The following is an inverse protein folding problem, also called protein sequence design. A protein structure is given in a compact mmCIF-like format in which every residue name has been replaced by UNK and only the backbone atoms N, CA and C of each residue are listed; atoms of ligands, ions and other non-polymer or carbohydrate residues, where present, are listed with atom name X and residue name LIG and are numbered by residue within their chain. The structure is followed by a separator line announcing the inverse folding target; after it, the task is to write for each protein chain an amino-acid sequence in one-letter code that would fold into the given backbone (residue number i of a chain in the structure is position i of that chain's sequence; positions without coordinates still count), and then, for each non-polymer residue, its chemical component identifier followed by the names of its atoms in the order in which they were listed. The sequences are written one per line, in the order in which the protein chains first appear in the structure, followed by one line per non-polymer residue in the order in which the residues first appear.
data_IF_015166071622
#
_entry.id   IF_015166071622
#
_cell.length_a   1.000
_cell.length_b   1.000
_cell.length_c   1.000
_cell.angle_alpha   90.00
_cell.angle_beta   90.00
_cell.angle_gamma   90.00
#
_symmetry.space_group_name_H-M   'P 1'
#
loop_
_entity.id
_entity.type
_entity.pdbx_description
1 polymer ?
#
# COMPACT_ATOMS: atom_id res chain seq x y z
N UNK A 1 -4.24 3.64 -37.99
CA UNK A 1 -4.46 5.01 -37.84
C UNK A 1 -5.00 5.13 -36.73
N UNK A 2 -5.88 4.97 -35.57
CA UNK A 2 -6.48 5.57 -34.48
C UNK A 2 -5.32 5.47 -33.38
N UNK A 3 -4.13 4.38 -33.53
CA UNK A 3 -2.92 4.62 -32.85
C UNK A 3 -2.16 5.88 -32.69
N UNK A 4 -1.74 6.34 -34.04
CA UNK A 4 -1.20 7.74 -33.99
C UNK A 4 -1.66 8.69 -33.51
N UNK A 5 -3.29 8.81 -33.48
CA UNK A 5 -3.87 9.78 -33.12
C UNK A 5 -3.91 10.15 -31.59
N UNK A 6 -4.00 8.49 -30.37
CA UNK A 6 -3.83 8.17 -29.42
C UNK A 6 -2.77 9.01 -28.71
N UNK A 7 -1.62 8.66 -29.20
CA UNK A 7 -0.05 9.04 -29.19
C UNK A 7 -0.03 10.70 -29.13
N UNK A 8 -0.76 11.10 -30.29
CA UNK A 8 -0.54 13.01 -30.35
C UNK A 8 -1.03 13.28 -29.89
N UNK A 9 -2.65 13.15 -29.05
CA UNK A 9 -3.38 13.47 -28.23
C UNK A 9 -3.11 13.45 -26.72
N UNK A 10 -2.05 12.26 -26.39
CA UNK A 10 -1.21 12.26 -25.21
C UNK A 10 -0.21 12.95 -25.28
N UNK A 11 0.74 13.47 -26.33
CA UNK A 11 1.84 14.19 -26.09
C UNK A 11 1.25 15.56 -25.73
N UNK A 12 0.07 16.12 -27.14
CA UNK A 12 -0.40 17.54 -26.70
C UNK A 12 -0.88 17.39 -25.59
N UNK A 13 -1.84 16.83 -24.52
CA UNK A 13 -2.26 16.86 -23.29
C UNK A 13 -0.80 16.83 -22.25
N UNK A 14 0.28 16.41 -22.76
CA UNK A 14 1.50 16.84 -21.91
C UNK A 14 1.85 17.77 -22.12
N UNK A 15 1.61 18.56 -22.93
CA UNK A 15 2.24 19.87 -23.04
C UNK A 15 0.83 21.02 -22.82
N UNK A 16 -0.41 20.64 -22.63
CA UNK A 16 -1.36 21.61 -22.44
C UNK A 16 -1.31 21.52 -20.92
N UNK A 17 -1.34 23.29 -20.63
CA UNK A 17 -1.09 23.74 -19.68
C UNK A 17 -2.32 23.98 -19.47
N UNK A 18 -3.66 23.69 -18.88
CA UNK A 18 -4.58 23.76 -18.55
C UNK A 18 -4.90 23.15 -16.78
N UNK A 19 -4.90 23.95 -16.04
CA UNK A 19 -4.91 23.79 -14.65
C UNK A 19 -6.69 23.53 -14.73
N UNK A 20 -7.03 22.15 -14.77
CA UNK A 20 -8.78 21.31 -14.33
C UNK A 20 -8.91 21.21 -13.27
N UNK A 21 -9.55 22.52 -12.69
CA UNK A 21 -10.31 22.30 -11.10
C UNK A 21 -9.08 22.44 -10.11
N UNK A 22 -8.68 23.43 -9.43
CA UNK A 22 -7.52 23.75 -8.89
C UNK A 22 -7.72 23.05 -7.06
N UNK A 23 -9.17 22.89 -7.11
CA UNK A 23 -9.62 22.54 -5.69
C UNK A 23 -9.86 21.39 -4.91
N UNK A 24 -9.94 20.65 -5.92
CA UNK A 24 -10.24 18.75 -5.88
C UNK A 24 -9.67 18.25 -5.78
N UNK A 25 -9.43 17.33 -5.06
CA UNK A 25 -8.21 16.12 -4.73
C UNK A 25 -6.76 16.76 -4.53
N UNK A 26 -6.75 17.90 -3.49
CA UNK A 26 -5.50 18.22 -3.38
C UNK A 26 -4.69 17.49 -2.40
N UNK A 27 -4.93 17.10 -1.37
CA UNK A 27 -4.54 16.07 -0.95
C UNK A 27 -4.13 14.46 -1.78
N UNK A 28 -4.73 13.98 -2.35
CA UNK A 28 -4.42 13.30 -3.05
C UNK A 28 -3.89 13.36 -4.03
N UNK A 29 -3.67 14.21 -4.44
CA UNK A 29 -2.30 14.86 -5.86
C UNK A 29 -1.13 15.18 -4.99
N UNK A 30 -0.77 15.66 -3.92
CA UNK A 30 0.55 15.59 -3.03
C UNK A 30 0.87 14.29 -2.18
N UNK A 31 -0.19 13.72 -2.05
CA UNK A 31 0.16 12.28 -1.72
C UNK A 31 0.88 10.77 -2.83
N UNK A 32 0.40 11.47 -4.01
CA UNK A 32 0.98 10.65 -5.04
C UNK A 32 2.15 11.28 -5.65
N UNK A 33 2.26 12.57 -5.39
CA UNK A 33 3.79 12.94 -5.73
C UNK A 33 4.78 12.95 -5.26
N UNK A 34 4.21 12.97 -3.64
CA UNK A 34 5.36 12.50 -2.34
C UNK A 34 5.15 11.14 -2.69
N UNK A 35 4.77 10.04 -2.74
CA UNK A 35 4.38 8.90 -2.75
C UNK A 35 5.88 8.55 -3.79
N UNK A 36 5.81 9.35 -5.20
CA UNK A 36 6.69 8.88 -6.18
C UNK A 36 7.82 9.17 -5.82
N UNK A 37 7.88 10.18 -5.35
CA UNK A 37 9.17 10.70 -4.95
C UNK A 37 10.10 10.28 -4.19
N UNK A 38 9.58 9.75 -3.08
CA UNK A 38 10.29 8.78 -1.66
C UNK A 38 10.48 7.56 -2.64
N UNK A 39 9.51 6.83 -3.92
CA UNK A 39 10.27 5.41 -4.17
C UNK A 39 11.40 6.29 -5.20
N UNK A 40 11.15 6.72 -5.58
CA UNK A 40 12.30 7.77 -6.64
C UNK A 40 13.81 7.73 -5.53
N UNK A 41 13.36 8.69 -4.59
CA UNK A 41 14.62 8.90 -4.08
C UNK A 41 15.11 7.20 -3.09
N UNK A 42 14.96 6.32 -3.00
CA UNK A 42 14.53 5.06 -2.42
C UNK A 42 15.70 4.28 -3.23
N UNK A 43 14.78 4.30 -4.70
CA UNK A 43 15.95 3.48 -5.67
C UNK A 43 17.34 4.73 -6.47
N UNK A 44 17.54 5.72 -5.91
CA UNK A 44 18.15 6.50 -6.59
C UNK A 44 20.04 6.09 -5.15
N UNK A 45 19.00 6.02 -4.02
CA UNK A 45 19.74 5.78 -3.13
C UNK A 45 20.24 4.57 -2.67
N UNK A 46 19.98 3.09 -3.07
CA UNK A 46 19.83 1.83 -3.39
C UNK A 46 21.34 1.59 -4.62
N UNK A 47 20.60 2.41 -6.01
CA UNK A 47 21.42 3.08 -6.87
C UNK A 47 22.95 3.13 -6.39
N UNK A 48 23.33 4.11 -5.20
CA UNK A 48 24.35 5.34 -5.11
C UNK A 48 25.19 3.76 -4.29
N UNK A 49 24.32 2.92 -3.55
CA UNK A 49 24.93 2.21 -2.03
C UNK A 49 25.87 1.04 -2.84
N UNK A 50 24.70 0.07 -3.70
CA UNK A 50 25.25 -0.78 -4.39
C UNK A 50 26.19 -0.59 -5.58
N UNK A 51 25.26 -0.30 -7.33
CA UNK A 51 26.20 0.11 -8.27
C UNK A 51 27.27 1.01 -8.35
N UNK A 52 27.20 2.14 -7.54
CA UNK A 52 28.40 3.43 -7.37
C UNK A 52 29.37 3.82 -6.56
N UNK A 53 29.30 2.16 -5.81
CA UNK A 53 29.78 1.98 -4.22
C UNK A 53 31.07 2.27 -4.39
N UNK A 54 31.78 1.44 -5.75
CA UNK A 54 33.33 1.61 -6.17
C UNK A 54 33.60 2.75 -6.57
N UNK A 55 32.90 4.03 -7.60
CA UNK A 55 33.15 5.01 -8.31
C UNK A 55 33.51 5.94 -7.21
N UNK A 56 34.41 7.33 -7.87
CA UNK A 56 34.48 8.12 -7.26
C UNK A 56 33.57 9.30 -7.05
N UNK A 57 33.91 10.08 -5.53
CA UNK A 57 32.88 10.37 -4.73
C UNK A 57 31.77 11.59 -5.52
N UNK A 58 32.08 12.47 -6.67
CA UNK A 58 31.61 12.79 -7.41
C UNK A 58 30.67 12.08 -8.29
N UNK A 59 30.93 11.37 -8.44
CA UNK A 59 30.35 10.25 -9.74
C UNK A 59 28.84 9.49 -8.61
N UNK A 60 29.71 8.78 -7.62
CA UNK A 60 28.19 8.46 -6.91
C UNK A 60 27.30 9.27 -6.27
N UNK A 61 27.87 10.42 -5.98
CA UNK A 61 26.50 11.37 -5.49
C UNK A 61 25.56 12.46 -6.72
N UNK A 62 26.25 12.75 -7.54
CA UNK A 62 26.55 13.31 -8.72
C UNK A 62 25.34 12.79 -9.78
N UNK A 63 26.02 11.59 -9.77
CA UNK A 63 24.59 10.93 -10.60
C UNK A 63 23.32 10.49 -10.31
N UNK A 64 22.92 9.81 -9.28
CA UNK A 64 21.76 9.75 -8.47
C UNK A 64 21.15 10.87 -7.97
N UNK A 65 21.51 12.06 -7.76
CA UNK A 65 20.83 13.23 -7.36
C UNK A 65 20.63 13.62 -8.99
N UNK A 66 21.04 13.99 -10.07
CA UNK A 66 20.88 14.39 -11.06
C UNK A 66 19.48 12.94 -11.74
N UNK A 67 19.76 11.95 -11.47
CA UNK A 67 18.63 11.16 -12.31
C UNK A 67 17.28 11.23 -10.53
N UNK A 68 17.21 11.67 -9.76
CA UNK A 68 16.42 11.86 -9.00
C UNK A 68 15.67 13.17 -9.14
N UNK A 69 16.54 14.18 -9.48
CA UNK A 69 15.56 15.51 -9.99
C UNK A 69 14.72 15.56 -11.58
N UNK A 70 15.24 14.38 -12.13
CA UNK A 70 14.54 14.19 -13.11
C UNK A 70 13.53 13.65 -12.99
N UNK A 71 13.28 12.67 -12.28
CA UNK A 71 12.35 11.44 -11.67
C UNK A 71 11.07 12.48 -10.92
N UNK A 72 11.78 13.01 -10.14
CA UNK A 72 10.49 14.07 -9.62
C UNK A 72 10.26 15.05 -10.81
N UNK A 73 11.19 15.57 -11.47
CA UNK A 73 10.59 16.59 -12.48
C UNK A 73 9.12 15.87 -13.02
N UNK A 74 9.63 14.39 -13.53
CA UNK A 74 8.62 13.67 -14.22
C UNK A 74 7.18 13.62 -13.39
N UNK A 75 7.47 13.23 -12.83
CA UNK A 75 6.38 12.82 -11.47
C UNK A 75 5.80 13.93 -11.09
N UNK A 76 6.06 15.45 -10.94
CA UNK A 76 5.41 16.77 -11.05
C UNK A 76 4.46 16.64 -12.45
N UNK A 77 5.02 16.48 -13.59
CA UNK A 77 4.00 16.10 -14.98
C UNK A 77 3.23 15.39 -14.96
N UNK A 78 3.69 14.31 -14.70
CA UNK A 78 2.59 12.87 -14.47
C UNK A 78 1.29 13.34 -14.07
N UNK A 79 1.24 14.01 -12.37
CA UNK A 79 0.61 14.30 -11.21
C UNK A 79 -0.40 15.47 -11.66
N UNK A 80 0.49 16.44 -13.06
CA UNK A 80 -0.63 17.58 -13.05
C UNK A 80 -0.99 17.61 -14.36
N UNK A 81 -1.36 16.18 -15.15
CA UNK A 81 -1.50 15.95 -16.27
C UNK A 81 -3.28 15.60 -16.18
N UNK A 82 -4.41 16.25 -16.76
CA UNK A 82 -5.82 16.82 -16.78
C UNK A 82 -5.93 15.13 -16.82
N UNK A 83 -5.63 14.16 -17.13
CA UNK A 83 -6.34 12.80 -17.11
C UNK A 83 -6.19 12.06 -15.87
N UNK A 84 -4.99 11.96 -15.37
CA UNK A 84 -4.45 11.69 -14.14
C UNK A 84 -5.54 12.67 -12.96
N UNK A 85 -5.34 14.06 -12.97
CA UNK A 85 -6.32 14.97 -11.98
C UNK A 85 -8.00 14.30 -11.75
N UNK A 86 -8.23 13.93 -13.12
CA UNK A 86 -9.61 13.53 -12.98
C UNK A 86 -10.28 11.91 -12.22
N UNK A 87 -8.86 11.29 -12.83
CA UNK A 87 -8.95 10.08 -12.24
C UNK A 87 -8.74 10.03 -10.57
N UNK A 88 -7.51 11.09 -10.13
CA UNK A 88 -7.38 10.95 -8.21
C UNK A 88 -8.75 11.93 -7.45
N UNK A 89 -9.32 12.57 -8.47
CA UNK A 89 -10.65 13.30 -7.79
C UNK A 89 -11.86 12.10 -8.22
N UNK A 90 -12.14 11.63 -9.16
CA UNK A 90 -13.11 10.79 -8.91
C UNK A 90 -12.95 9.33 -7.73
N UNK A 91 -11.68 9.17 -7.74
CA UNK A 91 -11.28 8.06 -6.53
C UNK A 91 -11.19 8.91 -5.34
N UNK A 92 -10.91 10.18 -4.80
CA UNK A 92 -11.09 11.06 -3.89
C UNK A 92 -12.88 10.85 -3.32
N UNK A 93 -13.65 11.25 -4.42
CA UNK A 93 -15.00 10.76 -4.28
C UNK A 93 -15.58 9.87 -3.94
N UNK A 94 -14.49 8.73 -4.39
CA UNK A 94 -15.34 7.06 -4.10
C UNK A 94 -14.92 6.60 -2.69
N UNK A 95 -13.77 7.49 -2.19
CA UNK A 95 -13.31 7.29 -0.76
C UNK A 95 -14.58 8.02 0.02
N UNK A 96 -14.97 9.02 -0.39
CA UNK A 96 -16.02 9.87 0.56
C UNK A 96 -16.96 9.01 0.92
N UNK A 97 -17.32 7.89 -0.16
CA UNK A 97 -18.69 7.13 -0.20
C UNK A 97 -18.63 6.00 1.26
N UNK A 98 -17.39 5.69 1.07
CA UNK A 98 -16.55 4.62 2.07
C UNK A 98 -16.99 5.03 3.32
N UNK A 99 -18.02 4.74 4.22
CA UNK A 99 -18.23 5.10 5.51
C UNK A 99 -17.19 4.14 6.38
N UNK A 100 -16.09 4.61 6.95
CA UNK A 100 -15.06 3.99 7.65
C UNK A 100 -15.73 3.44 9.08
N UNK A 101 -16.00 2.82 9.54
CA UNK A 101 -16.69 2.35 11.36
C UNK A 101 -16.02 2.85 12.35
N UNK A 102 -16.52 3.58 13.26
CA UNK A 102 -15.61 4.28 14.55
C UNK A 102 -14.80 3.38 15.48
N UNK A 103 -13.83 4.17 15.67
CA UNK A 103 -12.78 2.91 16.78
C UNK A 103 -13.72 1.95 17.84
N UNK A 104 -14.49 2.76 18.13
CA UNK A 104 -15.55 1.30 19.13
C UNK A 104 -16.08 0.62 18.56
N UNK A 105 -16.74 0.73 17.24
CA UNK A 105 -17.71 0.33 16.45
C UNK A 105 -16.45 -1.16 16.09
N UNK A 106 -15.35 -0.77 15.35
CA UNK A 106 -14.44 -1.75 15.22
C UNK A 106 -14.13 -2.41 16.71
N UNK A 107 -13.72 -1.93 17.77
CA UNK A 107 -13.30 -2.46 18.78
C UNK A 107 -13.99 -3.39 19.13
N UNK A 108 -15.55 -3.04 19.61
CA UNK A 108 -17.29 -4.09 19.72
C UNK A 108 -17.19 -5.08 18.73
N UNK A 109 -16.62 -5.25 17.40
CA UNK A 109 -16.99 -6.03 16.36
C UNK A 109 -15.84 -7.30 16.95
N UNK A 110 -14.31 -6.70 16.98
CA UNK A 110 -13.61 -7.24 17.13
C UNK A 110 -13.48 -8.17 18.57
N UNK A 111 -13.71 -7.47 19.71
CA UNK A 111 -13.89 -8.07 20.73
C UNK A 111 -15.14 -9.44 21.12
N UNK A 112 -16.05 -9.27 20.27
CA UNK A 112 -17.34 -10.36 19.72
C UNK A 112 -16.21 -11.48 19.19
N UNK A 113 -15.55 -11.19 17.98
CA UNK A 113 -15.00 -12.36 17.20
C UNK A 113 -13.85 -13.06 18.10
N UNK A 114 -13.02 -12.16 19.02
CA UNK A 114 -12.22 -12.38 20.23
C UNK A 114 -12.75 -13.61 21.30
N UNK A 115 -13.37 -13.09 21.71
CA UNK A 115 -14.83 -14.16 22.28
C UNK A 115 -14.97 -15.14 22.08
N UNK A 116 -16.11 -15.06 21.04
CA UNK A 116 -16.06 -16.28 19.82
C UNK A 116 -15.50 -17.55 19.74
N UNK A 117 -14.47 -17.01 19.58
CA UNK A 117 -12.50 -17.42 19.27
C UNK A 117 -12.14 -18.20 20.84
N UNK A 118 -12.26 -17.51 21.18
CA UNK A 118 -12.13 -18.16 22.95
C UNK A 118 -12.92 -19.20 23.40
N UNK A 119 -14.18 -18.93 23.64
CA UNK A 119 -15.17 -19.98 24.01
C UNK A 119 -15.07 -21.04 22.96
N UNK A 120 -15.60 -21.04 21.54
CA UNK A 120 -14.81 -22.29 20.90
C UNK A 120 -13.16 -23.00 21.59
N UNK A 121 -12.40 -22.17 21.70
CA UNK A 121 -11.22 -22.79 22.21
C UNK A 121 -11.65 -23.64 23.21
N UNK A 122 -11.75 -23.30 24.34
CA UNK A 122 -11.98 -23.63 25.59
C UNK A 122 -13.34 -24.94 25.36
N UNK A 123 -14.21 -25.07 24.69
CA UNK A 123 -14.87 -26.08 24.59
C UNK A 123 -13.92 -27.37 23.56
N UNK A 124 -13.37 -27.21 22.95
CA UNK A 124 -12.79 -27.84 21.94
C UNK A 124 -11.75 -28.24 23.08
N UNK A 125 -11.27 -27.94 23.57
CA UNK A 125 -9.67 -28.40 24.69
C UNK A 125 -10.72 -29.15 25.76
N UNK A 126 -11.80 -28.89 26.28
CA UNK A 126 -12.79 -29.58 27.42
C UNK A 126 -13.17 -30.76 26.75
N UNK A 127 -13.64 -31.25 24.99
CA UNK A 127 -14.14 -32.60 24.17
C UNK A 127 -12.66 -33.19 24.53
N UNK A 128 -11.78 -32.19 24.28
CA UNK A 128 -10.39 -33.00 24.08
C UNK A 128 -9.40 -33.61 25.17
N UNK A 129 -10.27 -33.21 26.66
CA UNK A 129 -9.71 -33.43 27.82
C UNK A 129 -10.61 -34.79 28.40
N UNK A 130 -11.68 -34.27 27.78
CA UNK A 130 -13.09 -35.72 28.42
C UNK A 130 -12.87 -37.02 27.58
N UNK A 131 -12.55 -36.98 25.98
CA UNK A 131 -12.03 -38.08 25.77
C UNK A 131 -10.81 -38.78 25.87
N UNK A 132 -9.74 -37.55 26.21
CA UNK A 132 -8.39 -38.14 26.69
C UNK A 132 -8.37 -39.21 28.02
N UNK A 133 -9.30 -38.25 28.98
CA UNK A 133 -9.82 -38.96 30.42
C UNK A 133 -10.66 -40.39 30.15
N UNK A 134 -11.92 -40.56 29.28
CA UNK A 134 -12.95 -41.45 28.89
C UNK A 134 -11.60 -42.69 28.63
N UNK A 135 -10.71 -42.66 27.75
CA UNK A 135 -10.34 -43.58 27.07
C UNK A 135 -8.79 -43.91 27.94
N UNK A 136 -8.42 -43.49 29.08
CA UNK A 136 -7.53 -43.65 30.15
C UNK A 136 -8.01 -44.62 30.87
N UNK A 137 -9.48 -44.35 31.42
CA UNK A 137 -10.45 -45.08 32.06
C UNK A 137 -10.80 -46.22 31.71
N UNK A 138 -10.78 -46.43 30.45
CA UNK A 138 -10.99 -47.61 29.27
C UNK A 138 -9.31 -48.57 28.82
N UNK A 139 -8.56 -47.84 29.72
CA UNK A 139 -7.27 -48.60 29.46
C UNK A 139 -6.16 -48.68 27.97
N UNK A 140 -7.09 -47.80 27.23
CA UNK A 140 -7.34 -48.16 25.40
C UNK A 140 -5.99 -47.29 25.29
N UNK A 141 -5.19 -46.26 26.14
CA UNK A 141 -4.16 -45.44 25.96
C UNK A 141 -3.15 -45.97 27.22
N UNK A 142 -1.76 -46.65 26.67
CA UNK A 142 -1.56 -46.62 27.82
C UNK A 142 -0.83 -45.31 27.71
N UNK A 143 -0.99 -44.44 28.84
CA UNK A 143 -0.08 -43.22 29.46
C UNK A 143 1.26 -43.50 30.02
N UNK A 144 2.08 -43.74 28.76
CA UNK A 144 3.72 -43.34 28.71
C UNK A 144 3.85 -42.01 29.03
N UNK A 145 3.91 -41.06 30.54
CA UNK A 145 4.60 -40.22 30.75
C UNK A 145 6.35 -40.19 30.15
N UNK A 146 6.30 -39.13 29.15
CA UNK A 146 7.42 -38.50 28.82
C UNK A 146 7.28 -37.30 29.15
#
# INVERSE_FOLDING_TARGET
MAEKSAIASFRAELFSARIHKPNQGRLVRQASFVGIVLVAAFGCFSLSNELLGEYEQRVRVGVPIGIWVLLAWVAFRVVNLPRFVDFLAAVDSEREKVVWPDKPQVLRSTVVVITTMLLMGVFLFLVDAFWRFLFSVIHFIEYTPG
#
